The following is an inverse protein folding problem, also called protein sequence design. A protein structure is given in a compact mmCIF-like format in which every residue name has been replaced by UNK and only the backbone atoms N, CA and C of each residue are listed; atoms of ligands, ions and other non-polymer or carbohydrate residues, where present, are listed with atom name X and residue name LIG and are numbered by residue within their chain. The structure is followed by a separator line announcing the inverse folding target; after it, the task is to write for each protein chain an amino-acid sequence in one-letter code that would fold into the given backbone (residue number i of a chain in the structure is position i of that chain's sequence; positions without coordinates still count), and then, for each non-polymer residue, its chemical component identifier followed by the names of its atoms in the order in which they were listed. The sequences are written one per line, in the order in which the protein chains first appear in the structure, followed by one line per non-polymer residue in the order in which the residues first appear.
data_IF_448224635649
#
_entry.id   IF_448224635649
#
_cell.length_a   1.000
_cell.length_b   1.000
_cell.length_c   1.000
_cell.angle_alpha   90.00
_cell.angle_beta   90.00
_cell.angle_gamma   90.00
#
_symmetry.space_group_name_H-M   'P 1'
#
loop_
_entity.id
_entity.type
_entity.pdbx_description
1 polymer ?
#
# COMPACT_ATOMS: atom_id res chain seq x y z
N UNK A 1 -8.64 12.19 9.76
CA UNK A 1 -7.79 10.93 9.95
C UNK A 1 -8.98 9.71 9.98
N UNK A 2 -8.20 9.08 8.94
CA UNK A 2 -8.76 7.86 8.65
C UNK A 2 -9.04 6.39 8.62
N UNK A 3 -9.12 6.40 10.33
CA UNK A 3 -8.56 4.29 11.05
C UNK A 3 -9.80 3.30 10.44
N UNK A 4 -10.47 3.90 10.06
CA UNK A 4 -11.75 2.64 9.81
C UNK A 4 -11.10 2.69 8.31
N UNK A 5 -10.55 3.11 7.19
CA UNK A 5 -10.16 3.14 6.02
C UNK A 5 -9.21 2.35 5.92
N UNK A 6 -7.98 2.34 7.07
CA UNK A 6 -6.92 2.09 7.32
C UNK A 6 -6.92 0.33 7.79
N UNK A 7 -8.08 0.33 8.54
CA UNK A 7 -8.36 -0.86 9.16
C UNK A 7 -9.23 -1.97 8.01
N UNK A 8 -10.11 -1.29 7.01
CA UNK A 8 -10.14 -2.43 5.98
C UNK A 8 -9.00 -2.41 4.94
N UNK A 9 -8.33 -1.54 4.92
CA UNK A 9 -6.84 -2.14 4.14
C UNK A 9 -6.49 -3.35 4.65
N UNK A 10 -6.04 -3.09 6.32
CA UNK A 10 -5.50 -4.28 6.30
C UNK A 10 -5.95 -5.89 6.45
N UNK A 11 -7.96 -5.72 6.85
CA UNK A 11 -8.94 -6.70 6.51
C UNK A 11 -8.32 -7.32 5.21
N UNK A 12 -8.18 -6.34 4.53
CA UNK A 12 -8.35 -6.64 2.78
C UNK A 12 -7.28 -7.88 2.23
N UNK A 13 -5.93 -7.02 2.87
CA UNK A 13 -4.72 -7.56 2.56
C UNK A 13 -4.23 -8.64 2.95
N UNK A 14 -4.72 -9.23 4.54
CA UNK A 14 -4.27 -10.27 5.35
C UNK A 14 -4.71 -11.33 4.38
N UNK A 15 -5.48 -11.75 3.41
CA UNK A 15 -5.00 -12.84 2.84
C UNK A 15 -3.91 -12.84 1.64
N UNK A 16 -3.31 -11.95 1.84
CA UNK A 16 -1.70 -11.84 1.09
C UNK A 16 -0.66 -12.49 2.47
N UNK A 17 -1.24 -12.43 3.63
CA UNK A 17 -0.71 -13.01 4.52
C UNK A 17 0.65 -12.28 4.89
N UNK A 18 0.34 -11.13 5.36
CA UNK A 18 1.61 -10.06 5.53
C UNK A 18 2.50 -10.83 6.20
N UNK A 19 3.66 -10.12 6.54
CA UNK A 19 4.59 -10.73 7.06
C UNK A 19 4.82 -9.16 7.81
N UNK A 20 4.73 -8.40 7.04
CA UNK A 20 5.01 -6.87 7.61
C UNK A 20 3.84 -6.13 6.83
N UNK A 21 2.88 -5.22 7.19
CA UNK A 21 2.33 -3.82 6.58
C UNK A 21 2.13 -2.97 7.49
N UNK A 22 2.86 -1.46 6.25
CA UNK A 22 2.68 -0.20 7.39
C UNK A 22 2.15 0.66 6.07
N UNK A 23 0.97 1.22 6.45
CA UNK A 23 0.01 2.15 5.83
C UNK A 23 0.27 3.85 7.10
N UNK A 24 0.21 4.51 6.10
CA UNK A 24 0.36 5.62 6.28
C UNK A 24 -0.84 6.51 5.39
N UNK A 25 -1.23 7.72 5.96
CA UNK A 25 -2.46 8.37 5.57
C UNK A 25 -1.55 9.37 5.62
N UNK A 26 -1.78 9.91 4.08
CA UNK A 26 -1.29 11.17 3.46
C UNK A 26 -1.47 12.08 3.29
N UNK A 27 -3.12 12.18 3.57
CA UNK A 27 -4.24 13.07 2.73
C UNK A 27 -3.93 14.20 3.32
N UNK A 28 -3.29 14.59 4.60
CA UNK A 28 -2.95 15.96 5.37
C UNK A 28 -2.50 16.57 4.56
N UNK A 29 -1.65 16.16 3.69
CA UNK A 29 -0.45 17.01 2.87
C UNK A 29 -0.83 17.17 1.59
N UNK A 30 -2.37 17.02 1.77
CA UNK A 30 -2.64 17.70 0.39
C UNK A 30 -3.85 18.25 0.59
N UNK A 31 -3.92 18.68 1.97
CA UNK A 31 -5.24 19.13 2.56
C UNK A 31 -5.09 21.26 1.78
N UNK A 32 -6.05 21.39 1.75
CA UNK A 32 -6.03 22.32 0.60
C UNK A 32 -5.81 22.73 -0.41
N UNK A 33 -5.41 21.41 -1.45
CA UNK A 33 -5.18 21.35 -2.47
C UNK A 33 -6.84 21.36 -3.49
N UNK A 34 -7.70 21.87 -4.47
CA UNK A 34 -8.53 21.48 -5.06
C UNK A 34 -9.28 19.65 -5.28
N UNK A 35 -7.87 18.95 -5.59
CA UNK A 35 -8.54 17.66 -5.73
C UNK A 35 -8.37 16.95 -4.23
N UNK A 36 -8.23 17.45 -2.93
CA UNK A 36 -8.55 16.93 -1.65
C UNK A 36 -9.97 16.92 -1.30
N UNK A 37 -10.88 17.63 -2.08
CA UNK A 37 -12.39 18.18 -1.57
C UNK A 37 -13.07 17.12 -2.31
N UNK A 38 -12.58 16.61 -3.85
CA UNK A 38 -13.10 15.43 -4.11
C UNK A 38 -13.39 14.40 -3.28
N UNK A 39 -12.82 13.99 -2.03
CA UNK A 39 -13.38 13.26 -1.47
C UNK A 39 -11.81 11.91 -1.63
N UNK A 40 -11.70 10.79 -0.45
CA UNK A 40 -10.67 9.78 -1.05
C UNK A 40 -9.35 10.36 -0.40
N UNK A 41 -8.94 9.17 0.08
CA UNK A 41 -7.77 9.55 0.51
C UNK A 41 -6.09 9.27 0.01
N UNK A 42 -4.98 9.88 0.65
CA UNK A 42 -3.89 9.23 -0.71
C UNK A 42 -3.11 8.56 0.74
N UNK A 43 -2.52 7.28 0.46
CA UNK A 43 -1.77 6.64 1.49
C UNK A 43 -0.88 6.25 0.61
N UNK A 44 0.41 5.42 1.94
CA UNK A 44 1.24 4.84 1.35
C UNK A 44 1.24 3.82 1.96
N UNK A 45 1.73 2.59 1.58
CA UNK A 45 1.33 1.14 1.62
C UNK A 45 2.71 0.41 1.47
N UNK A 46 3.36 -0.06 2.82
CA UNK A 46 4.77 -1.04 2.12
C UNK A 46 4.54 -2.29 2.72
N UNK A 47 4.40 -3.08 1.96
CA UNK A 47 3.61 -5.06 2.40
C UNK A 47 5.00 -5.85 2.21
N UNK A 48 5.30 -6.68 2.99
CA UNK A 48 5.92 -7.91 2.63
C UNK A 48 5.03 -8.85 2.69
N UNK A 49 4.99 -9.69 1.67
CA UNK A 49 4.09 -10.86 1.65
C UNK A 49 4.97 -12.28 1.04
N UNK A 50 4.87 -13.45 1.66
CA UNK A 50 5.46 -14.58 0.68
C UNK A 50 4.74 -14.91 -0.26
N UNK A 51 3.73 -14.27 -0.80
CA UNK A 51 2.69 -14.36 -1.93
C UNK A 51 3.36 -13.91 -3.43
N UNK A 52 4.84 -12.86 -3.27
CA UNK A 52 4.91 -12.62 -3.85
C UNK A 52 5.95 -12.27 -4.90
N UNK A 53 6.96 -14.00 -4.22
CA UNK A 53 8.08 -14.30 -5.14
C UNK A 53 7.37 -14.63 -6.00
N UNK A 54 8.40 -14.82 -6.91
CA UNK A 54 7.76 -15.12 -8.70
C UNK A 54 6.76 -14.45 -9.72
N UNK A 55 6.77 -12.98 -8.67
CA UNK A 55 5.57 -12.11 -9.43
C UNK A 55 6.15 -10.62 -9.72
N UNK A 56 6.09 -10.52 -11.06
CA UNK A 56 6.97 -8.97 -11.71
C UNK A 56 5.93 -8.06 -10.70
N UNK A 57 6.71 -6.56 -10.56
CA UNK A 57 6.22 -6.11 -9.84
C UNK A 57 4.42 -5.09 -10.19
N UNK A 58 4.32 -5.28 -11.37
CA UNK A 58 3.08 -5.26 -12.16
C UNK A 58 1.97 -6.22 -11.37
N UNK A 59 2.36 -7.53 -11.74
CA UNK A 59 1.77 -8.43 -10.87
C UNK A 59 1.16 -8.43 -9.99
N UNK A 60 2.10 -7.56 -9.00
CA UNK A 60 2.30 -7.38 -7.35
C UNK A 60 1.16 -6.55 -7.35
N UNK A 61 1.34 -5.29 -7.94
CA UNK A 61 0.38 -3.93 -8.05
C UNK A 61 -1.09 -4.60 -8.18
N UNK A 62 -1.24 -5.53 -8.87
CA UNK A 62 -2.89 -5.81 -9.66
C UNK A 62 -3.06 -6.62 -8.37
N UNK A 63 -2.18 -7.46 -8.12
CA UNK A 63 -2.91 -8.68 -6.78
C UNK A 63 -3.45 -7.73 -5.93
N UNK A 64 -2.44 -6.34 -5.20
CA UNK A 64 -3.24 -5.53 -4.12
C UNK A 64 -4.33 -4.54 -4.81
N UNK A 65 -4.61 -4.21 -6.08
CA UNK A 65 -5.40 -3.63 -6.26
C UNK A 65 -7.05 -4.44 -6.50
N UNK A 66 -6.64 -5.65 -7.07
CA UNK A 66 -7.68 -6.54 -7.00
C UNK A 66 -8.42 -6.81 -4.96
N UNK A 67 -7.50 -6.75 -4.44
CA UNK A 67 -7.49 -6.91 -2.81
C UNK A 67 -8.53 -5.71 -2.50
N UNK A 68 -8.28 -4.74 -2.93
CA UNK A 68 -8.57 -3.75 -2.62
C UNK A 68 -10.08 -2.65 -3.26
N UNK A 69 -10.04 -3.47 -3.71
CA UNK A 69 -11.08 -3.20 -5.45
C UNK A 69 -12.19 -2.14 -4.67
N UNK A 70 -12.79 -2.84 -4.08
CA UNK A 70 -13.89 -1.80 -3.47
C UNK A 70 -13.70 -0.87 -2.80
N UNK A 71 -12.58 -0.72 -2.03
CA UNK A 71 -12.20 0.71 -1.40
C UNK A 71 -11.72 1.48 -2.32
N UNK A 72 -11.10 1.46 -3.73
CA UNK A 72 -10.35 1.91 -4.57
C UNK A 72 -12.00 3.08 -5.34
N UNK A 73 -13.21 2.86 -5.41
CA UNK A 73 -14.16 3.14 -6.15
C UNK A 73 -14.27 4.46 -5.21
N UNK A 74 -13.69 4.51 -3.84
CA UNK A 74 -14.32 6.19 -3.37
C UNK A 74 -13.40 6.41 -2.22
N UNK A 75 -12.62 5.80 -1.15
CA UNK A 75 -12.25 5.83 -0.20
C UNK A 75 -10.30 5.92 -0.22
N UNK A 76 -9.94 5.06 -1.58
CA UNK A 76 -8.80 5.46 -1.97
C UNK A 76 -8.77 6.67 -3.23
N UNK A 77 -7.90 7.63 -2.93
CA UNK A 77 -7.57 8.15 -4.11
C UNK A 77 -6.36 7.85 -4.66
N UNK A 78 -5.54 8.10 -4.03
CA UNK A 78 -4.39 7.47 -4.40
C UNK A 78 -3.37 6.45 -3.36
N UNK A 79 -2.84 5.68 -4.18
CA UNK A 79 -2.51 4.60 -3.08
C UNK A 79 -0.86 4.75 -3.64
N UNK A 80 0.34 4.80 -2.96
CA UNK A 80 1.51 4.27 -3.19
C UNK A 80 2.02 3.46 -2.83
N UNK A 81 2.82 2.32 -3.32
CA UNK A 81 3.19 1.31 -2.73
C UNK A 81 4.25 0.64 -3.09
N UNK A 82 4.83 -0.08 -1.96
CA UNK A 82 6.32 -0.85 -2.08
C UNK A 82 5.76 -2.01 -1.60
N UNK A 83 6.21 -3.17 -2.44
CA UNK A 83 5.59 -4.44 -2.47
C UNK A 83 7.06 -5.83 -2.23
N UNK A 84 7.45 -6.20 -1.40
CA UNK A 84 8.48 -6.97 -1.53
C UNK A 84 8.14 -8.33 -1.00
N UNK A 85 9.14 -8.96 -1.43
CA UNK A 85 8.89 -10.45 -1.24
C UNK A 85 9.88 -10.46 0.24
N UNK A 86 9.76 -11.31 0.59
CA UNK A 86 10.24 -11.71 2.20
C UNK A 86 12.02 -11.50 1.96
N UNK A 87 12.45 -11.80 0.76
CA UNK A 87 13.95 -11.91 0.34
C UNK A 87 14.62 -10.67 0.01
N UNK A 88 13.67 -10.30 -0.59
CA UNK A 88 13.92 -8.47 -0.98
C UNK A 88 13.93 -7.53 0.26
N UNK A 89 12.87 -8.28 1.38
CA UNK A 89 12.50 -6.99 2.46
C UNK A 89 14.18 -7.47 3.21
N UNK A 90 14.43 -8.23 3.36
CA UNK A 90 16.04 -8.82 4.25
C UNK A 90 16.55 -8.38 3.46
N UNK A 91 17.65 -8.43 1.82
CA UNK A 91 18.16 -7.56 1.48
C UNK A 91 18.27 -6.02 1.73
N UNK A 92 17.27 -5.47 1.24
CA UNK A 92 17.01 -3.97 1.80
C UNK A 92 17.18 -3.58 3.48
N UNK A 93 17.01 -4.84 4.07
CA UNK A 93 17.39 -4.48 5.62
C UNK A 93 18.96 -4.75 5.80
N UNK A 94 19.76 -5.27 4.94
CA UNK A 94 20.54 -5.78 5.01
C UNK A 94 21.65 -4.12 4.63
N UNK A 95 21.41 -4.00 3.43
CA UNK A 95 21.90 -2.88 2.67
C UNK A 95 21.00 -1.58 2.90
N UNK A 96 21.32 -0.15 2.78
CA UNK A 96 20.91 0.78 2.70
C UNK A 96 20.17 0.65 1.04
N UNK A 97 18.98 1.79 1.31
CA UNK A 97 18.58 2.01 0.13
C UNK A 97 19.86 2.88 -1.03
N UNK A 98 19.52 2.64 -1.91
CA UNK A 98 20.20 3.09 -2.79
C UNK A 98 19.61 4.40 -3.38
N UNK A 99 19.95 5.31 -3.94
CA UNK A 99 18.98 6.26 -4.24
C UNK A 99 19.60 6.55 -5.52
N UNK A 100 18.56 6.71 -6.12
CA UNK A 100 18.85 6.25 -7.25
C UNK A 100 18.16 7.04 -7.80
#
# INVERSE_FOLDING_TARGET
MDEATIDRIRRLLAVLEPLELQIEDESDRHAGHPGARAGGGHYRLRLVSPRFPGLTRLQRHRLVYDCLDILMLGQIHALAMTLLSPEEAASAASHPPSRE
#
